data_IF_802749588031
#
_entry.id   IF_802749588031
#
_cell.length_a   1.000
_cell.length_b   1.000
_cell.length_c   1.000
_cell.angle_alpha   90.00
_cell.angle_beta   90.00
_cell.angle_gamma   90.00
#
_symmetry.space_group_name_H-M   'P 1'
#
loop_
_entity.id
_entity.type
_entity.pdbx_description
1 polymer ?
#
# COMPACT_ATOMS: atom_id res chain seq x y z
N UNK A 1 -25.08 -1.21 -19.68
CA UNK A 1 -23.63 -1.00 -19.56
C UNK A 1 -23.30 -2.63 -18.60
N UNK A 2 -24.28 -2.88 -17.72
CA UNK A 2 -23.80 -3.69 -17.01
C UNK A 2 -24.21 -4.97 -17.23
N UNK A 3 -24.76 -5.41 -18.41
CA UNK A 3 -24.84 -6.98 -19.40
C UNK A 3 -23.50 -6.86 -19.72
N UNK A 4 -22.83 -5.86 -20.37
CA UNK A 4 -21.39 -5.83 -21.33
C UNK A 4 -20.60 -6.47 -19.81
N UNK A 5 -20.61 -5.85 -18.95
CA UNK A 5 -19.62 -6.19 -17.68
C UNK A 5 -19.67 -7.62 -17.33
N UNK A 6 -21.01 -8.04 -17.17
CA UNK A 6 -21.20 -9.45 -16.74
C UNK A 6 -20.78 -10.40 -18.01
N UNK A 7 -21.19 -10.49 -18.85
CA UNK A 7 -20.70 -11.26 -20.09
C UNK A 7 -19.18 -10.84 -20.28
N UNK A 8 -18.22 -9.99 -20.20
CA UNK A 8 -16.58 -10.08 -20.26
C UNK A 8 -16.03 -10.12 -18.86
N UNK A 9 -16.64 -9.66 -17.85
CA UNK A 9 -16.17 -10.12 -16.50
C UNK A 9 -16.78 -10.95 -15.97
N UNK A 10 -17.48 -11.28 -16.18
CA UNK A 10 -18.76 -12.33 -15.23
C UNK A 10 -19.26 -12.34 -13.94
N UNK A 11 -19.35 -10.72 -14.12
CA UNK A 11 -19.28 -9.79 -12.50
C UNK A 11 -21.10 -10.27 -12.73
N UNK A 12 -21.54 -10.54 -11.74
CA UNK A 12 -23.37 -10.27 -11.66
C UNK A 12 -23.74 -9.03 -11.49
N UNK A 13 -25.11 -8.64 -11.83
CA UNK A 13 -25.03 -7.58 -11.63
C UNK A 13 -25.42 -6.73 -10.57
N UNK A 14 -25.80 -7.80 -9.09
CA UNK A 14 -26.10 -7.24 -7.67
C UNK A 14 -24.83 -7.24 -6.79
N UNK A 15 -23.92 -7.60 -8.11
CA UNK A 15 -22.58 -7.60 -7.23
C UNK A 15 -21.52 -6.54 -7.79
N UNK A 16 -22.06 -5.66 -8.75
CA UNK A 16 -21.23 -4.70 -9.58
C UNK A 16 -20.74 -3.86 -8.41
N UNK A 17 -21.74 -3.01 -7.61
CA UNK A 17 -21.83 -1.88 -6.73
C UNK A 17 -20.23 -2.33 -6.60
N UNK A 18 -20.12 -3.57 -5.33
CA UNK A 18 -19.37 -3.74 -4.67
C UNK A 18 -17.84 -4.33 -4.97
N UNK A 19 -18.00 -5.08 -6.29
CA UNK A 19 -16.67 -5.28 -6.66
C UNK A 19 -15.93 -4.09 -7.45
N UNK A 20 -16.74 -2.82 -8.08
CA UNK A 20 -16.75 -1.96 -8.29
C UNK A 20 -15.45 -1.22 -7.01
N UNK A 21 -16.28 -1.07 -6.08
CA UNK A 21 -16.01 -0.32 -4.18
C UNK A 21 -14.35 -0.92 -4.38
N UNK A 22 -14.42 -2.50 -4.51
CA UNK A 22 -13.39 -3.20 -4.12
C UNK A 22 -12.18 -2.94 -4.82
N UNK A 23 -12.38 -2.75 -6.20
CA UNK A 23 -11.41 -2.66 -7.70
C UNK A 23 -11.03 -1.47 -7.70
N UNK A 24 -11.52 -0.01 -6.73
CA UNK A 24 -11.28 1.57 -6.67
C UNK A 24 -10.21 1.46 -5.41
N UNK A 25 -10.83 0.62 -4.48
CA UNK A 25 -10.20 0.54 -3.15
C UNK A 25 -8.70 0.05 -3.77
N UNK A 26 -8.61 -1.31 -4.11
CA UNK A 26 -7.44 -1.53 -5.17
C UNK A 26 -6.60 -1.01 -5.51
N UNK A 27 -7.25 -0.34 -6.35
CA UNK A 27 -6.17 1.17 -7.67
C UNK A 27 -5.65 1.63 -6.17
N UNK A 28 -6.06 2.55 -5.19
CA UNK A 28 -5.39 3.39 -4.14
C UNK A 28 -4.54 2.38 -3.44
N UNK A 29 -4.85 1.02 -3.54
CA UNK A 29 -3.58 0.33 -2.64
C UNK A 29 -2.28 0.20 -4.01
N UNK A 30 -2.55 0.28 -4.95
CA UNK A 30 -1.77 -0.27 -6.17
C UNK A 30 -0.71 1.13 -6.16
N UNK A 31 -1.75 2.46 -6.19
CA UNK A 31 -0.56 3.66 -6.21
C UNK A 31 -0.28 3.86 -5.33
N UNK A 32 -0.60 3.49 -3.44
CA UNK A 32 0.04 3.56 -2.52
C UNK A 32 1.75 2.97 -2.67
N UNK A 33 1.69 1.47 -2.96
CA UNK A 33 2.72 0.54 -2.82
C UNK A 33 3.75 1.46 -4.00
N UNK A 34 2.96 1.66 -5.03
CA UNK A 34 4.03 2.13 -6.41
C UNK A 34 4.59 3.50 -5.65
N UNK A 35 4.11 4.74 -5.70
CA UNK A 35 4.89 6.03 -4.93
C UNK A 35 5.96 5.62 -3.69
N UNK A 36 5.29 4.86 -2.85
CA UNK A 36 6.34 4.43 -1.45
C UNK A 36 6.98 3.83 -1.91
N UNK A 37 7.18 2.52 -2.46
CA UNK A 37 8.34 1.88 -2.72
C UNK A 37 9.28 2.80 -3.76
N UNK A 38 9.04 3.46 -4.70
CA UNK A 38 9.45 4.51 -5.97
C UNK A 38 10.17 5.35 -4.75
N UNK A 39 9.99 6.32 -4.16
CA UNK A 39 10.60 7.24 -3.38
C UNK A 39 11.21 6.54 -2.21
N UNK A 40 11.23 5.53 -1.78
CA UNK A 40 11.66 5.07 -0.54
C UNK A 40 13.19 4.04 -1.37
N UNK A 41 13.05 3.40 -2.45
CA UNK A 41 14.16 3.13 -2.71
C UNK A 41 15.08 4.39 -3.83
N UNK A 42 14.63 5.25 -4.64
CA UNK A 42 14.99 7.23 -4.66
C UNK A 42 15.75 7.39 -3.64
N UNK A 43 15.17 7.67 -2.12
CA UNK A 43 16.29 7.98 -1.60
C UNK A 43 16.91 7.52 -0.74
N UNK A 44 16.96 5.89 -0.59
CA UNK A 44 17.60 4.94 0.12
C UNK A 44 18.95 5.08 -1.46
N UNK A 45 18.91 5.17 -2.46
CA UNK A 45 20.00 4.97 -2.98
C UNK A 45 20.33 6.09 -3.53
N UNK A 46 19.86 7.50 -3.20
CA UNK A 46 20.37 8.58 -3.27
C UNK A 46 21.44 9.03 -2.15
N UNK A 47 21.01 8.69 -0.75
CA UNK A 47 21.67 9.26 0.31
C UNK A 47 22.39 7.80 0.94
N UNK A 48 22.65 6.75 0.42
CA UNK A 48 23.20 5.20 1.00
C UNK A 48 24.90 5.72 0.16
N UNK A 49 25.90 5.24 0.53
CA UNK A 49 26.90 5.14 -0.30
C UNK A 49 27.40 3.95 -0.95
N UNK A 50 27.44 3.67 -1.98
CA UNK A 50 27.88 2.53 -3.09
C UNK A 50 28.80 1.82 -2.07
N UNK A 51 29.25 2.14 -1.01
CA UNK A 51 30.24 0.94 -0.12
C UNK A 51 29.53 0.19 0.64
N UNK A 52 28.48 1.41 1.62
CA UNK A 52 27.58 0.76 2.52
C UNK A 52 26.47 0.07 1.88
N UNK A 53 25.86 0.43 0.62
CA UNK A 53 24.93 -0.41 0.14
C UNK A 53 24.87 -2.10 0.16
N UNK A 54 25.95 -2.43 -0.46
CA UNK A 54 26.12 -4.20 -0.18
C UNK A 54 25.80 -5.02 1.26
N UNK A 55 26.31 -4.05 2.36
CA UNK A 55 26.09 -3.93 3.46
C UNK A 55 24.33 -3.71 4.61
N UNK A 56 24.15 -3.21 3.73
CA UNK A 56 22.98 -2.82 4.32
C UNK A 56 21.97 -3.31 3.22
N UNK A 57 21.47 -3.40 2.24
CA UNK A 57 20.54 -3.92 1.57
C UNK A 57 20.04 -5.35 1.65
N UNK A 58 21.04 -6.91 2.74
CA UNK A 58 20.47 -7.50 2.41
C UNK A 58 19.39 -7.47 4.26
N UNK A 59 20.14 -6.34 4.66
CA UNK A 59 19.13 -6.41 6.18
C UNK A 59 18.12 -5.46 5.71
N UNK A 60 17.21 -4.67 4.69
CA UNK A 60 16.40 -4.60 3.99
C UNK A 60 15.45 -5.89 4.12
N UNK A 61 15.89 -6.44 3.37
CA UNK A 61 14.77 -8.07 3.36
C UNK A 61 14.70 -8.76 4.88
N UNK A 62 15.49 -8.38 5.93
CA UNK A 62 15.13 -9.19 6.95
C UNK A 62 14.84 -8.15 7.82
N UNK A 63 14.71 -6.83 7.86
CA UNK A 63 13.91 -5.71 8.53
C UNK A 63 12.27 -5.91 8.15
N UNK A 64 11.62 -6.15 6.60
CA UNK A 64 10.62 -6.12 6.26
C UNK A 64 10.01 -7.43 6.66
N UNK A 65 10.86 -8.43 6.59
CA UNK A 65 10.36 -9.58 7.17
C UNK A 65 9.79 -10.10 8.86
N UNK A 66 10.87 -9.52 9.71
CA UNK A 66 10.68 -8.82 10.92
C UNK A 66 9.68 -8.19 11.08
N UNK A 67 9.56 -6.97 10.44
CA UNK A 67 8.55 -5.91 10.70
C UNK A 67 7.06 -6.66 10.05
N UNK A 68 6.94 -7.70 9.30
CA UNK A 68 5.77 -7.98 8.72
C UNK A 68 5.63 -9.27 9.34
N UNK A 69 6.32 -9.87 9.97
CA UNK A 69 6.00 -10.95 11.20
C UNK A 69 5.41 -9.64 12.56
N UNK A 70 6.24 -9.12 13.27
CA UNK A 70 5.75 -8.12 14.46
C UNK A 70 4.34 -7.75 14.16
N UNK A 71 4.10 -7.24 12.54
CA UNK A 71 2.80 -6.74 12.66
C UNK A 71 1.44 -7.32 12.60
N UNK A 72 2.05 -9.15 11.93
CA UNK A 72 1.07 -10.44 12.03
C UNK A 72 0.41 -11.05 13.07
N UNK A 73 1.75 -10.41 14.50
CA UNK A 73 1.79 -10.66 15.85
C UNK A 73 0.46 -9.67 16.47
N UNK A 74 0.71 -8.53 16.14
CA UNK A 74 -0.04 -7.43 16.56
C UNK A 74 -1.46 -7.49 15.86
N UNK A 75 -1.79 -7.87 14.94
CA UNK A 75 -2.68 -7.89 13.88
C UNK A 75 -4.09 -9.28 15.01
N UNK A 76 -3.39 -10.26 14.92
CA UNK A 76 -4.08 -11.44 15.63
C UNK A 76 -4.29 -10.86 17.07
N UNK A 77 -3.49 -10.38 17.96
CA UNK A 77 -3.64 -9.63 19.29
C UNK A 77 -5.03 -8.45 19.09
N UNK A 78 -5.00 -7.50 17.87
CA UNK A 78 -6.01 -6.43 18.25
C UNK A 78 -7.42 -7.34 17.30
N UNK A 79 -7.15 -7.46 16.39
CA UNK A 79 -8.46 -7.93 15.84
C UNK A 79 -9.44 -8.79 16.30
N UNK A 80 -9.32 -9.25 17.52
CA UNK A 80 -9.90 -9.93 18.42
C UNK A 80 -10.95 -8.93 19.09
N UNK A 81 -10.17 -7.70 19.80
CA UNK A 81 -10.63 -6.21 20.82
C UNK A 81 -11.19 -5.41 20.28
N UNK A 82 -11.50 -5.44 18.80
CA UNK A 82 -11.32 -4.18 18.01
C UNK A 82 -12.91 -4.64 16.71
N UNK A 83 -13.52 -3.58 16.35
CA UNK A 83 -14.43 -3.95 15.43
C UNK A 83 -13.56 -3.69 14.04
N UNK A 84 -13.71 -5.05 13.39
CA UNK A 84 -12.71 -4.83 11.93
C UNK A 84 -12.97 -3.71 10.94
N UNK A 85 -13.88 -2.82 11.11
CA UNK A 85 -13.86 -1.40 10.55
C UNK A 85 -13.28 -0.72 10.51
N UNK A 86 -13.23 -0.86 12.31
CA UNK A 86 -12.04 0.16 13.14
C UNK A 86 -10.90 0.29 13.15
N UNK A 87 -10.44 -1.19 13.29
CA UNK A 87 -9.11 -2.08 12.89
C UNK A 87 -8.52 -1.06 11.78
N UNK A 88 -8.92 -2.16 10.11
CA UNK A 88 -8.30 -1.70 8.92
C UNK A 88 -8.62 0.16 8.72
N UNK A 89 -9.50 1.01 9.07
CA UNK A 89 -9.58 2.37 9.38
C UNK A 89 -8.50 2.53 10.18
N UNK A 90 -8.47 2.36 11.22
CA UNK A 90 -7.26 2.74 12.22
C UNK A 90 -5.88 2.72 11.93
N UNK A 91 -5.57 1.05 11.22
CA UNK A 91 -4.37 0.70 10.67
C UNK A 91 -4.06 1.60 9.61
N UNK A 92 -4.56 2.32 8.43
CA UNK A 92 -4.30 3.12 7.39
C UNK A 92 -4.18 4.46 8.01
N UNK A 93 -4.73 5.12 8.73
CA UNK A 93 -4.77 6.01 9.48
C UNK A 93 -3.27 6.30 9.97
N UNK A 94 -2.86 4.93 10.92
CA UNK A 94 -1.39 4.68 11.39
C UNK A 94 -0.28 4.96 10.44
N UNK A 95 -0.68 4.15 9.21
CA UNK A 95 0.60 4.34 8.12
C UNK A 95 0.45 5.86 7.81
N UNK A 96 -0.65 6.20 7.50
CA UNK A 96 -0.42 7.94 6.99
C UNK A 96 0.21 8.74 8.01
N UNK A 97 -0.10 8.66 9.71
CA UNK A 97 0.46 8.76 10.21
C UNK A 97 2.11 9.02 10.05
N UNK A 98 2.31 7.58 10.12
CA UNK A 98 3.92 7.25 10.53
C UNK A 98 4.69 7.57 9.47
N UNK A 99 3.82 7.83 7.93
CA UNK A 99 4.56 7.89 6.53
C UNK A 99 4.82 9.66 6.58
N UNK A 100 4.08 10.67 7.27
CA UNK A 100 3.95 11.93 7.63
C UNK A 100 5.23 12.43 8.30
N UNK A 101 5.27 11.23 9.53
CA UNK A 101 5.95 11.13 10.64
C UNK A 101 7.40 11.25 10.23
N UNK A 102 8.04 9.69 9.01
CA UNK A 102 8.93 9.64 8.88
C UNK A 102 9.34 10.57 7.65
N UNK A 103 8.77 11.53 7.02
CA UNK A 103 8.97 12.69 6.19
C UNK A 103 9.64 13.91 6.73
N UNK A 104 9.34 14.05 7.87
CA UNK A 104 9.90 15.48 8.78
C UNK A 104 11.34 14.57 9.41
N UNK A 105 11.66 13.17 9.44
CA UNK A 105 12.75 12.61 9.60
C UNK A 105 14.17 12.80 8.21
N UNK A 106 13.42 12.26 7.47
CA UNK A 106 14.29 12.76 6.48
C UNK A 106 15.50 14.04 6.10
N UNK A 107 15.23 15.36 7.30
CA UNK A 107 15.97 15.93 7.41
C UNK A 107 17.29 16.11 7.90
N UNK A 108 16.92 14.50 8.49
CA UNK A 108 17.70 14.02 9.27
C UNK A 108 18.75 13.41 8.23
N UNK A 109 19.67 13.81 7.54
CA UNK A 109 20.73 13.09 6.71
C UNK A 109 21.88 12.19 7.14
N UNK A 110 20.99 10.81 7.72
CA UNK A 110 21.94 9.53 7.83
C UNK A 110 21.21 8.32 7.15
N UNK A 111 22.13 7.31 6.44
CA UNK A 111 22.42 5.98 5.88
C UNK A 111 21.03 5.29 6.74
N UNK A 112 21.02 5.42 8.27
CA UNK A 112 20.09 4.19 8.90
C UNK A 112 18.47 5.12 8.73
N UNK A 113 18.43 6.12 8.89
CA UNK A 113 17.23 7.17 8.67
C UNK A 113 16.41 6.57 7.46
N UNK A 114 17.04 6.34 6.14
CA UNK A 114 16.62 6.10 4.70
C UNK A 114 16.82 4.40 4.92
N UNK A 115 17.27 3.67 5.14
CA UNK A 115 17.14 1.98 5.71
C UNK A 115 15.94 2.10 6.48
N UNK A 116 15.58 2.52 7.35
CA UNK A 116 14.32 2.80 8.04
C UNK A 116 13.06 2.43 7.22
N UNK A 117 13.39 4.08 6.60
CA UNK A 117 12.26 4.73 5.60
C UNK A 117 11.74 3.45 4.86
N UNK A 118 12.86 2.95 3.85
CA UNK A 118 12.37 1.88 2.58
C UNK A 118 11.97 1.17 3.50
N UNK A 119 12.45 0.25 4.80
CA UNK A 119 11.57 -1.08 4.96
C UNK A 119 10.59 -1.11 5.66
N UNK A 120 10.07 0.59 6.22
CA UNK A 120 8.69 0.66 6.85
C UNK A 120 7.82 0.98 5.71
N UNK A 121 8.39 2.00 4.42
CA UNK A 121 6.91 1.86 3.30
C UNK A 121 7.27 0.23 2.67
N UNK A 122 7.91 -0.38 2.91
CA UNK A 122 7.91 -1.80 1.92
C UNK A 122 6.37 -2.67 3.11
N UNK A 123 6.92 -3.17 4.22
CA UNK A 123 6.43 -3.16 4.83
C UNK A 123 5.31 -2.44 5.40
N UNK A 124 4.43 -1.55 5.23
CA UNK A 124 3.39 -0.82 4.73
C UNK A 124 2.65 -1.25 3.96
N UNK A 125 3.39 -1.18 2.89
CA UNK A 125 2.37 -1.89 1.37
C UNK A 125 1.93 -3.31 1.47
N UNK A 126 2.91 -4.66 2.08
CA UNK A 126 2.23 -5.33 2.62
C UNK A 126 1.25 -5.88 3.67
N UNK A 127 1.13 -4.88 4.47
CA UNK A 127 0.01 -4.64 5.39
C UNK A 127 -1.17 -4.27 4.56
N UNK A 128 -1.25 -3.27 3.66
CA UNK A 128 -1.92 -2.51 3.40
C UNK A 128 -2.72 -3.68 2.56
N UNK A 129 -2.15 -4.43 1.26
CA UNK A 129 -2.90 -5.31 0.65
C UNK A 129 -2.87 -6.39 1.54
N UNK A 130 -2.22 -6.95 2.62
CA UNK A 130 -2.95 -8.41 3.39
C UNK A 130 -4.60 -7.55 4.17
N UNK A 131 -4.18 -6.46 4.63
CA UNK A 131 -5.66 -6.08 5.29
C UNK A 131 -6.41 -5.75 3.83
N UNK A 132 -6.22 -5.70 3.02
CA UNK A 132 -7.62 -5.70 1.70
C UNK A 132 -8.25 -6.84 1.48
N UNK A 133 -7.07 -8.19 1.44
CA UNK A 133 -7.23 -9.49 1.16
C UNK A 133 -8.58 -9.87 2.26
N UNK A 134 -7.75 -9.70 3.64
CA UNK A 134 -8.46 -10.30 4.92
C UNK A 134 -10.03 -9.42 5.08
N UNK A 135 -10.14 -8.18 4.77
CA UNK A 135 -11.41 -7.43 4.39
C UNK A 135 -12.44 -7.92 3.23
N UNK A 136 -11.81 -8.35 2.07
CA UNK A 136 -12.58 -8.91 1.12
C UNK A 136 -12.86 -10.11 0.96
N UNK A 137 -12.31 -11.05 2.15
CA UNK A 137 -13.11 -12.64 2.57
C UNK A 137 -14.31 -12.34 2.83
N UNK A 138 -13.84 -11.09 3.87
CA UNK A 138 -15.76 -11.18 4.42
C UNK A 138 -17.14 -11.11 3.61
N UNK A 139 -17.04 -10.36 2.34
CA UNK A 139 -17.58 -10.21 1.65
C UNK A 139 -18.11 -10.92 0.18
N UNK A 140 -17.21 -11.60 0.15
CA UNK A 140 -16.83 -13.09 -0.82
C UNK A 140 -17.19 -14.22 -0.52
N UNK A 141 -17.73 -15.16 -1.10
CA UNK A 141 -17.91 -16.62 -0.60
C UNK A 141 -17.07 -16.92 -1.96
N UNK A 142 -16.97 -18.32 -1.85
CA UNK A 142 -15.51 -18.87 -2.30
C UNK A 142 -15.90 -19.15 -3.79
N UNK A 143 -16.73 -19.18 -3.89
CA UNK A 143 -17.44 -19.14 -5.53
C UNK A 143 -17.47 -18.37 -6.44
N UNK A 144 -18.21 -16.96 -5.68
CA UNK A 144 -18.08 -15.29 -6.15
C UNK A 144 -16.42 -14.65 -6.35
N UNK A 145 -15.47 -14.98 -5.24
CA UNK A 145 -14.31 -14.75 -5.39
C UNK A 145 -13.59 -15.41 -6.58
N UNK A 146 -13.53 -16.69 -6.94
CA UNK A 146 -12.71 -16.94 -7.45
C UNK A 146 -13.41 -16.30 -9.11
N UNK A 147 -14.00 -15.77 -8.83
CA UNK A 147 -14.82 -15.07 -10.11
C UNK A 147 -14.83 -13.32 -10.54
N UNK A 148 -14.64 -12.98 -9.27
CA UNK A 148 -14.71 -11.39 -9.39
C UNK A 148 -13.18 -10.90 -9.06
N UNK A 149 -12.12 -11.96 -7.82
CA UNK A 149 -11.11 -11.47 -7.54
C UNK A 149 -10.11 -11.12 -8.75
N UNK A 150 -9.74 -11.80 -9.79
CA UNK A 150 -9.37 -11.47 -11.04
C UNK A 150 -9.65 -9.99 -11.52
N UNK A 151 -10.58 -9.35 -11.46
CA UNK A 151 -11.22 -7.95 -11.75
C UNK A 151 -10.85 -7.11 -10.60
N UNK A 152 -10.45 -7.81 -9.55
CA UNK A 152 -10.22 -7.20 -8.42
C UNK A 152 -9.07 -6.36 -8.27
N UNK A 153 -8.34 -6.95 -8.58
CA UNK A 153 -6.81 -7.92 -8.10
C UNK A 153 -6.55 -6.30 -9.87
N UNK A 154 -6.49 -6.77 -11.00
CA UNK A 154 -6.50 -5.78 -12.06
C UNK A 154 -6.47 -4.52 -11.74
N UNK A 155 -6.95 -4.04 -10.52
CA UNK A 155 -7.23 -2.71 -9.74
C UNK A 155 -5.88 -2.19 -9.34
N UNK A 156 -5.06 -2.64 -8.74
CA UNK A 156 -3.58 -2.64 -8.72
C UNK A 156 -2.95 -2.46 -10.07
N UNK A 157 -3.05 -3.01 -10.87
CA UNK A 157 -2.18 -2.23 -11.88
C UNK A 157 -2.68 -1.51 -12.78
N UNK A 158 -3.70 -1.13 -12.58
CA UNK A 158 -4.37 0.24 -12.96
C UNK A 158 -3.50 1.69 -12.36
N UNK A 159 -3.87 1.23 -10.51
CA UNK A 159 -3.27 1.59 -9.95
C UNK A 159 -1.31 2.04 -10.10
N UNK A 160 -0.93 1.42 -10.62
CA UNK A 160 0.70 0.93 -10.60
C UNK A 160 0.82 1.86 -11.80
N UNK A 161 0.28 1.66 -12.96
CA UNK A 161 0.68 2.46 -14.16
C UNK A 161 0.12 4.22 -13.91
N UNK A 162 -1.19 4.41 -13.25
CA UNK A 162 -1.25 5.86 -12.63
C UNK A 162 -0.81 6.33 -12.11
N UNK A 163 0.22 5.77 -11.09
CA UNK A 163 0.87 6.49 -9.56
C UNK A 163 2.30 6.52 -10.51
N UNK A 164 2.92 5.81 -11.72
CA UNK A 164 4.15 5.76 -12.19
C UNK A 164 3.86 6.79 -13.52
N UNK A 165 2.76 7.53 -13.88
CA UNK A 165 2.47 8.71 -14.62
C UNK A 165 2.48 9.75 -13.44
N UNK A 166 2.08 9.85 -12.02
CA UNK A 166 2.21 10.53 -11.13
C UNK A 166 3.64 10.87 -10.55
N UNK A 167 3.93 10.14 -10.29
CA UNK A 167 5.50 10.01 -9.53
C UNK A 167 6.32 10.69 -10.57
N UNK A 168 6.39 10.18 -12.11
CA UNK A 168 7.03 10.84 -13.54
C UNK A 168 7.14 12.41 -13.59
N UNK A 169 5.63 13.03 -12.97
CA UNK A 169 5.77 14.76 -13.16
C UNK A 169 5.73 15.44 -11.88
N UNK A 170 5.70 14.43 -10.62
CA UNK A 170 5.89 15.24 -8.88
C UNK A 170 7.36 15.39 -9.27
N UNK A 171 8.25 14.44 -9.52
CA UNK A 171 10.04 14.32 -9.23
C UNK A 171 10.33 15.32 -10.19
N UNK A 172 9.23 16.34 -11.27
CA UNK A 172 9.34 17.59 -11.96
C UNK A 172 9.08 18.58 -10.90
N UNK A 173 8.67 18.62 -10.55
CA UNK A 173 7.86 19.39 -9.61
C UNK A 173 7.76 20.16 -8.31
N UNK A 174 7.99 18.99 -7.43
CA UNK A 174 8.58 19.04 -6.00
C UNK A 174 10.04 17.91 -5.47
N UNK A 175 10.47 18.38 -4.41
CA UNK A 175 11.08 17.58 -3.79
C UNK A 175 10.45 15.92 -3.67
N UNK A 176 11.53 15.14 -3.65
CA UNK A 176 11.10 13.38 -3.94
C UNK A 176 11.00 13.09 -2.56
N UNK A 177 11.61 13.52 -1.69
CA UNK A 177 10.98 13.34 0.02
C UNK A 177 9.54 13.99 0.01
N UNK A 178 8.90 14.64 -0.05
CA UNK A 178 7.66 15.55 -0.78
C UNK A 178 6.54 14.25 -0.81
N UNK A 179 7.29 13.37 -2.08
CA UNK A 179 6.22 12.42 -2.04
C UNK A 179 5.79 11.50 -1.44
N UNK A 180 6.29 11.16 -0.27
CA UNK A 180 5.57 11.11 1.07
C UNK A 180 4.36 11.38 1.42
N UNK A 181 4.10 12.48 1.04
CA UNK A 181 2.94 13.51 1.22
C UNK A 181 1.41 12.80 0.60
N UNK A 182 1.88 12.04 -0.46
CA UNK A 182 1.12 11.77 -1.79
C UNK A 182 0.76 10.17 -1.23
N UNK A 183 2.26 9.39 -0.89
CA UNK A 183 1.42 8.18 -0.23
C UNK A 183 0.63 8.38 1.31
N UNK A 184 1.01 9.21 1.88
CA UNK A 184 -0.16 9.44 3.12
C UNK A 184 -1.21 9.75 2.47
N UNK A 185 -1.93 10.72 1.70
CA UNK A 185 -3.19 10.97 1.08
C UNK A 185 -3.53 10.09 0.30
N UNK A 186 -2.95 8.84 0.20
CA UNK A 186 -3.42 8.10 -0.90
C UNK A 186 -3.52 6.71 0.49
N UNK A 187 -3.38 6.94 1.16
CA UNK A 187 -3.65 6.15 2.19
C UNK A 187 -4.62 6.67 3.46
N UNK A 188 -5.05 7.97 3.34
CA UNK A 188 -6.10 8.74 3.99
C UNK A 188 -7.43 8.26 3.34
N UNK A 189 -6.77 8.10 1.71
CA UNK A 189 -8.37 7.82 0.99
C UNK A 189 -8.76 6.54 1.16
N UNK A 190 -7.69 5.60 1.28
CA UNK A 190 -8.50 4.46 1.16
C UNK A 190 -9.19 4.29 2.77
N UNK A 191 -8.52 5.09 3.61
CA UNK A 191 -9.65 4.84 4.95
C UNK A 191 -11.11 5.16 4.70
N UNK A 192 -11.42 6.13 3.41
CA UNK A 192 -12.35 6.23 3.84
C UNK A 192 -13.48 5.75 2.19
N UNK A 193 -13.12 5.26 1.91
CA UNK A 193 -13.79 4.30 0.46
C UNK A 193 -14.65 2.54 1.00
#
# INVERSE_FOLDING_TARGET
MGKLIEKAFGVRPDEQPLVGGFFFLFVIIGMFYTVGVAVGDTLFLANVSAQEMPRLYPWVYVGIAAGTIGWAIAHHRLQSKVSRVAYVVGTQLGIAASVVILRQFCAIDTSWMFFILLVWLEVSALVYITLFFSFADDYFNPRAARRVFGVIVGGMAVGTVASGHLVRQGVGLVDTADLLYVAAGLALLGAVV
#
